data_IF_236784911515
#
_entry.id   IF_236784911515
#
_cell.length_a   1.000
_cell.length_b   1.000
_cell.length_c   1.000
_cell.angle_alpha   90.00
_cell.angle_beta   90.00
_cell.angle_gamma   90.00
#
_symmetry.space_group_name_H-M   'P 1'
#
loop_
_entity.id
_entity.type
_entity.pdbx_description
1 polymer ?
#
# COMPACT_ATOMS: atom_id res chain seq x y z
N UNK A 1 -49.02 -70.51 -25.41
CA UNK A 1 -49.93 -69.64 -25.22
C UNK A 1 -49.25 -68.95 -23.66
N UNK A 2 -48.49 -67.66 -24.39
CA UNK A 2 -47.74 -66.47 -23.34
C UNK A 2 -46.51 -66.98 -22.29
N UNK A 3 -45.56 -66.37 -23.19
CA UNK A 3 -44.46 -65.56 -22.24
C UNK A 3 -44.30 -65.49 -20.51
N UNK A 4 -43.23 -65.51 -19.89
CA UNK A 4 -42.61 -64.48 -18.81
C UNK A 4 -41.36 -64.56 -19.03
N UNK A 5 -40.09 -64.18 -19.86
CA UNK A 5 -39.32 -64.10 -19.38
C UNK A 5 -38.77 -62.97 -18.82
N UNK A 6 -39.14 -62.61 -17.58
CA UNK A 6 -39.15 -60.52 -16.97
C UNK A 6 -38.11 -60.73 -15.75
N UNK A 7 -37.44 -62.33 -15.40
CA UNK A 7 -36.23 -61.72 -14.26
C UNK A 7 -35.07 -61.32 -14.46
N UNK A 8 -34.20 -61.72 -15.67
CA UNK A 8 -33.02 -61.26 -15.84
C UNK A 8 -32.93 -59.61 -16.19
N UNK A 9 -34.26 -58.96 -17.29
CA UNK A 9 -33.57 -57.74 -17.33
C UNK A 9 -34.12 -56.77 -16.10
N UNK A 10 -34.67 -57.13 -15.33
CA UNK A 10 -35.13 -56.15 -13.81
C UNK A 10 -34.03 -56.44 -13.30
N UNK A 11 -33.52 -57.37 -13.03
CA UNK A 11 -31.79 -57.24 -11.72
C UNK A 11 -30.52 -56.79 -12.57
N UNK A 12 -30.63 -56.93 -14.29
CA UNK A 12 -29.57 -56.11 -14.80
C UNK A 12 -30.13 -54.44 -14.74
N UNK A 13 -30.94 -54.28 -14.92
CA UNK A 13 -31.54 -52.71 -14.60
C UNK A 13 -31.58 -52.20 -13.37
N UNK A 14 -31.77 -52.52 -12.17
CA UNK A 14 -31.53 -52.46 -11.05
C UNK A 14 -29.91 -52.37 -10.82
N UNK A 15 -29.39 -53.12 -10.85
CA UNK A 15 -27.79 -53.61 -10.79
C UNK A 15 -27.36 -51.70 -12.26
N UNK A 16 -27.91 -51.66 -12.89
CA UNK A 16 -27.26 -50.23 -13.73
C UNK A 16 -27.66 -49.35 -13.14
N UNK A 17 -28.90 -48.98 -12.49
CA UNK A 17 -29.24 -47.55 -11.85
C UNK A 17 -28.61 -47.01 -10.33
N UNK A 18 -28.19 -48.80 -9.75
CA UNK A 18 -27.13 -48.70 -8.59
C UNK A 18 -25.93 -47.51 -8.78
N UNK A 19 -25.32 -48.52 -9.63
CA UNK A 19 -24.23 -47.80 -10.76
C UNK A 19 -23.99 -46.43 -11.17
N UNK A 20 -24.96 -46.15 -11.48
CA UNK A 20 -25.27 -44.58 -12.35
C UNK A 20 -25.75 -43.83 -10.72
N UNK A 21 -26.14 -44.12 -10.01
CA UNK A 21 -26.63 -43.25 -8.90
C UNK A 21 -25.35 -43.46 -7.66
N UNK A 22 -24.24 -43.79 -7.91
CA UNK A 22 -23.50 -44.68 -7.08
C UNK A 22 -21.90 -43.80 -7.74
N UNK A 23 -22.20 -43.05 -9.27
CA UNK A 23 -21.27 -42.35 -10.08
C UNK A 23 -21.53 -40.95 -9.85
N UNK A 24 -23.18 -40.38 -9.53
CA UNK A 24 -23.30 -39.49 -9.29
C UNK A 24 -22.87 -38.78 -8.04
N UNK A 25 -23.35 -39.97 -7.26
CA UNK A 25 -22.18 -39.57 -5.78
C UNK A 25 -20.76 -38.99 -5.79
N UNK A 26 -20.32 -39.40 -6.64
CA UNK A 26 -18.70 -39.64 -6.70
C UNK A 26 -18.49 -37.95 -7.64
N UNK A 27 -18.90 -37.19 -8.18
CA UNK A 27 -19.02 -36.34 -9.07
C UNK A 27 -19.90 -35.09 -8.13
N UNK A 28 -20.28 -35.20 -7.31
CA UNK A 28 -20.53 -34.15 -5.70
C UNK A 28 -18.98 -33.81 -5.30
N UNK A 29 -18.06 -34.39 -5.64
CA UNK A 29 -16.24 -33.81 -5.09
C UNK A 29 -15.65 -32.57 -5.86
N UNK A 30 -16.69 -31.76 -6.32
CA UNK A 30 -16.21 -30.07 -6.67
C UNK A 30 -17.09 -29.29 -6.67
N UNK A 31 -17.79 -28.90 -5.01
CA UNK A 31 -18.75 -27.50 -4.60
C UNK A 31 -18.11 -26.56 -4.02
N UNK A 32 -17.04 -26.73 -3.71
CA UNK A 32 -16.03 -25.71 -3.48
C UNK A 32 -15.02 -25.15 -4.33
N UNK A 33 -14.62 -23.56 -3.92
CA UNK A 33 -13.64 -23.02 -4.71
C UNK A 33 -12.17 -23.63 -4.25
N UNK A 34 -11.52 -24.23 -5.36
CA UNK A 34 -9.93 -24.88 -5.25
C UNK A 34 -9.19 -23.59 -4.09
N UNK A 35 -8.35 -23.98 -3.44
CA UNK A 35 -7.32 -23.60 -2.61
C UNK A 35 -6.45 -21.88 -3.11
N UNK A 36 -6.37 -22.93 -4.79
CA UNK A 36 -5.29 -22.08 -5.31
C UNK A 36 -6.56 -20.38 -6.19
N UNK A 37 -7.91 -20.71 -6.05
CA UNK A 37 -8.92 -19.96 -6.66
C UNK A 37 -9.21 -19.28 -5.29
N UNK A 38 -9.26 -19.57 -4.15
CA UNK A 38 -9.19 -18.87 -2.83
C UNK A 38 -8.43 -17.92 -2.79
N UNK A 39 -6.83 -18.21 -2.41
CA UNK A 39 -5.88 -17.52 -2.71
C UNK A 39 -5.53 -16.30 -3.98
N UNK A 40 -6.03 -16.53 -4.71
CA UNK A 40 -6.26 -15.43 -5.65
C UNK A 40 -7.10 -14.41 -5.45
N UNK A 41 -8.21 -14.59 -4.71
CA UNK A 41 -9.36 -13.70 -4.41
C UNK A 41 -9.33 -12.81 -3.16
N UNK A 42 -8.36 -13.41 -2.39
CA UNK A 42 -7.69 -13.09 -1.38
C UNK A 42 -7.10 -11.70 -1.25
N UNK A 43 -5.83 -12.37 -2.55
CA UNK A 43 -4.53 -11.29 -2.76
C UNK A 43 -5.49 -10.19 -3.67
N UNK A 44 -6.05 -10.44 -4.85
CA UNK A 44 -6.95 -9.50 -5.57
C UNK A 44 -7.20 -8.54 -4.64
N UNK A 45 -8.53 -9.20 -3.73
CA UNK A 45 -8.96 -8.23 -2.62
C UNK A 45 -8.23 -7.50 -1.89
N UNK A 46 -7.58 -7.71 -1.27
CA UNK A 46 -6.20 -7.41 -0.09
C UNK A 46 -5.63 -6.29 -0.99
N UNK A 47 -5.26 -5.79 -2.57
CA UNK A 47 -5.01 -4.96 -3.29
C UNK A 47 -6.16 -3.90 -3.23
N UNK A 48 -7.65 -4.14 -3.72
CA UNK A 48 -8.50 -3.45 -3.47
C UNK A 48 -8.35 -2.62 -2.46
N UNK A 49 -8.52 -3.49 -1.12
CA UNK A 49 -8.30 -2.74 0.04
C UNK A 49 -7.21 -1.58 0.19
N UNK A 50 -6.49 -1.61 -0.33
CA UNK A 50 -5.21 -0.86 -0.39
C UNK A 50 -5.72 0.59 -1.57
N UNK A 51 -6.56 0.07 -1.82
CA UNK A 51 -7.41 1.87 -2.69
C UNK A 51 -7.27 3.14 -1.88
N UNK A 52 -7.64 2.85 -0.81
CA UNK A 52 -8.05 4.09 -0.13
C UNK A 52 -6.42 5.17 0.82
N UNK A 53 -5.19 3.70 0.56
CA UNK A 53 -4.30 3.91 0.81
C UNK A 53 -3.74 4.89 -0.05
N UNK A 54 -3.24 4.29 -1.50
CA UNK A 54 -3.50 4.83 -2.90
C UNK A 54 -4.26 6.56 -3.30
N UNK A 55 -5.20 6.44 -2.67
CA UNK A 55 -6.13 7.94 -3.21
C UNK A 55 -5.67 9.14 -1.86
N UNK A 56 -5.07 8.44 -1.18
CA UNK A 56 -4.79 9.68 -0.07
C UNK A 56 -3.41 10.51 -0.12
N UNK A 57 -2.22 9.37 -1.31
CA UNK A 57 -0.96 9.94 -1.55
C UNK A 57 -1.15 11.78 -1.87
N UNK A 58 -1.99 11.73 -3.34
CA UNK A 58 -2.21 12.96 -4.03
C UNK A 58 -2.86 14.12 -2.96
N UNK A 59 -3.58 13.90 -2.05
CA UNK A 59 -3.99 15.49 -1.15
C UNK A 59 -3.20 15.27 -0.14
N UNK A 60 -2.21 13.93 0.36
CA UNK A 60 -1.08 14.08 0.84
C UNK A 60 -0.45 15.29 0.93
N UNK A 61 0.18 15.17 -0.78
CA UNK A 61 1.45 15.81 -1.03
C UNK A 61 0.65 17.46 -1.33
N UNK A 62 -0.58 17.32 -1.75
CA UNK A 62 -1.04 18.78 -2.03
C UNK A 62 -1.24 19.66 -0.57
N UNK A 63 -1.38 18.73 0.44
CA UNK A 63 -1.68 19.95 1.87
C UNK A 63 -0.35 20.28 2.63
N UNK A 64 0.99 18.95 2.16
CA UNK A 64 2.32 19.12 2.54
C UNK A 64 2.72 20.64 2.00
N UNK A 65 2.78 20.76 0.49
CA UNK A 65 2.87 21.94 -0.27
C UNK A 65 2.12 23.09 0.20
N UNK A 66 0.72 22.91 0.73
CA UNK A 66 0.04 24.17 1.19
C UNK A 66 0.57 24.50 2.67
N UNK A 67 0.96 23.38 3.12
CA UNK A 67 1.79 23.78 4.46
C UNK A 67 2.62 24.49 4.67
N UNK A 68 3.62 23.97 3.45
CA UNK A 68 4.85 24.79 3.20
C UNK A 68 5.04 26.33 2.95
N UNK A 69 3.89 26.75 1.90
CA UNK A 69 3.65 28.44 1.71
C UNK A 69 3.01 29.28 2.51
N UNK A 70 2.51 28.39 3.46
CA UNK A 70 2.32 29.03 5.02
C UNK A 70 3.58 29.23 5.57
N UNK A 71 4.42 28.10 5.78
CA UNK A 71 5.58 28.49 6.50
C UNK A 71 6.41 29.80 5.67
N UNK A 72 6.50 29.48 4.83
CA UNK A 72 7.36 30.43 3.93
C UNK A 72 6.48 31.59 3.98
N UNK A 73 5.91 31.95 4.05
CA UNK A 73 4.54 33.44 4.41
C UNK A 73 5.04 34.19 5.46
N UNK A 74 4.90 32.94 6.97
CA UNK A 74 4.93 33.16 7.85
C UNK A 74 6.17 33.57 8.57
N UNK A 75 7.56 33.25 8.17
CA UNK A 75 8.97 33.28 8.29
C UNK A 75 9.68 34.45 7.49
N UNK A 76 8.46 35.28 6.66
CA UNK A 76 8.43 36.62 5.80
C UNK A 76 8.01 37.44 6.87
N UNK A 77 7.54 37.37 7.72
CA UNK A 77 6.40 38.20 8.49
C UNK A 77 7.74 38.81 9.81
N UNK A 78 7.33 39.79 10.30
CA UNK A 78 8.05 40.44 11.59
C UNK A 78 6.84 40.55 12.98
N UNK A 79 7.42 41.08 13.95
CA UNK A 79 6.83 41.04 14.93
C UNK A 79 5.53 42.39 14.90
N UNK A 80 5.92 43.53 14.25
CA UNK A 80 4.48 44.31 13.96
C UNK A 80 3.44 43.20 13.29
N UNK A 81 3.73 42.90 12.47
CA UNK A 81 2.54 41.26 11.64
C UNK A 81 2.29 40.44 13.05
N UNK A 82 2.65 40.58 14.15
CA UNK A 82 2.04 39.31 14.61
C UNK A 82 0.99 38.41 15.44
N UNK A 83 -0.34 39.59 14.99
CA UNK A 83 -1.52 39.09 14.72
C UNK A 83 -1.31 37.97 13.46
N UNK A 84 -1.27 38.43 12.53
CA UNK A 84 -0.73 37.81 11.01
C UNK A 84 0.04 36.22 11.01
N UNK A 85 0.87 36.41 11.74
CA UNK A 85 1.83 35.57 11.99
C UNK A 85 0.73 34.63 12.86
N UNK A 86 -0.08 34.64 13.49
CA UNK A 86 -0.76 33.72 14.34
C UNK A 86 -1.56 33.35 13.76
N UNK A 87 -2.46 33.90 12.77
CA UNK A 87 -3.31 33.72 11.61
C UNK A 87 -2.98 32.39 10.68
N UNK A 88 -2.03 32.84 10.29
CA UNK A 88 -0.77 31.88 9.21
C UNK A 88 -0.66 30.39 9.66
N UNK A 89 0.11 30.53 10.89
CA UNK A 89 0.29 29.02 12.14
C UNK A 89 -1.09 28.28 12.47
N UNK A 90 -2.03 29.23 12.60
CA UNK A 90 -3.32 28.45 13.06
C UNK A 90 -3.80 27.46 11.72
N UNK A 91 -3.67 28.01 10.26
CA UNK A 91 -4.29 27.70 9.47
C UNK A 91 -3.09 26.80 8.82
N UNK A 92 -1.96 26.60 9.29
CA UNK A 92 -0.92 25.32 8.98
C UNK A 92 -0.76 24.30 9.95
N UNK A 93 -1.35 24.92 11.37
CA UNK A 93 -1.51 24.04 12.48
C UNK A 93 -3.06 22.57 11.69
N UNK A 94 -4.23 23.70 11.18
CA UNK A 94 -5.44 22.91 11.17
C UNK A 94 -4.53 22.01 9.38
N UNK A 95 -4.09 22.51 8.69
CA UNK A 95 -3.59 21.76 7.64
C UNK A 95 -2.59 20.67 8.30
N UNK A 96 -1.66 20.59 9.15
CA UNK A 96 -0.97 19.45 9.79
C UNK A 96 -2.35 18.31 10.41
N UNK A 97 -3.41 18.76 11.19
CA UNK A 97 -4.40 18.00 11.59
C UNK A 97 -5.04 16.97 10.55
N UNK A 98 -5.34 17.60 8.87
CA UNK A 98 -5.87 17.26 8.16
C UNK A 98 -4.79 16.15 7.13
N UNK A 99 -3.53 16.59 7.67
CA UNK A 99 -2.77 15.34 7.00
C UNK A 99 -2.74 14.25 7.68
N UNK A 100 -3.05 13.94 9.40
CA UNK A 100 -2.77 13.48 10.00
C UNK A 100 -4.19 12.55 9.69
N UNK A 101 -5.41 12.97 9.82
CA UNK A 101 -6.51 12.31 8.94
C UNK A 101 -6.38 11.40 7.74
N UNK A 102 -6.00 11.97 7.07
CA UNK A 102 -5.43 11.17 5.75
C UNK A 102 -4.67 9.92 6.23
N UNK A 103 -3.02 10.60 6.93
CA UNK A 103 -2.30 8.99 7.47
C UNK A 103 -3.14 8.16 7.95
N UNK A 104 -4.27 8.82 9.32
CA UNK A 104 -5.37 7.31 9.24
C UNK A 104 -6.20 6.62 8.46
N UNK A 105 -6.21 7.27 8.08
CA UNK A 105 -7.39 6.43 6.57
C UNK A 105 -6.81 5.76 5.94
N UNK A 106 -5.25 6.27 5.53
CA UNK A 106 -4.24 4.88 4.76
C UNK A 106 -3.38 3.81 5.55
N UNK A 107 -3.73 4.36 7.08
CA UNK A 107 -3.87 3.08 7.62
C UNK A 107 -4.21 1.96 8.08
N UNK A 108 -5.46 2.73 8.22
CA UNK A 108 -6.96 1.52 8.23
C UNK A 108 -6.93 0.45 7.19
N UNK A 109 -6.44 1.55 5.74
CA UNK A 109 -6.19 0.50 5.07
C UNK A 109 -5.51 -0.58 4.79
N UNK A 110 -4.32 -0.04 4.82
CA UNK A 110 -2.94 -1.21 4.68
C UNK A 110 -3.44 -2.20 6.54
N UNK A 111 -3.95 -2.06 7.24
CA UNK A 111 -4.15 -3.02 8.26
C UNK A 111 -5.54 -3.83 7.68
N UNK A 112 -6.36 -3.10 7.07
CA UNK A 112 -7.33 -4.45 6.43
C UNK A 112 -6.89 -4.91 5.61
N UNK A 113 -6.09 -4.69 4.59
CA UNK A 113 -5.72 -5.24 3.40
C UNK A 113 -4.45 -6.13 4.18
N UNK A 114 -4.03 -5.94 4.93
CA UNK A 114 -3.07 -6.89 5.86
C UNK A 114 -4.00 -8.04 6.35
N UNK A 115 -4.92 -7.98 6.98
CA UNK A 115 -5.92 -8.99 7.36
C UNK A 115 -7.01 -9.87 6.21
N UNK A 116 -6.88 -9.02 5.83
CA UNK A 116 -7.29 -9.85 4.32
C UNK A 116 -6.46 -10.75 3.62
N UNK A 117 -5.30 -10.34 3.55
CA UNK A 117 -4.18 -10.94 2.73
C UNK A 117 -3.98 -12.09 3.96
N UNK A 118 -3.97 -12.14 5.03
CA UNK A 118 -3.25 -13.27 6.13
C UNK A 118 -4.38 -14.50 6.37
N UNK A 119 -5.37 -14.43 4.90
CA UNK A 119 -6.19 -15.53 4.94
C UNK A 119 -5.52 -16.98 4.19
N UNK A 120 -4.82 -15.84 3.55
CA UNK A 120 -3.69 -17.03 2.25
C UNK A 120 -3.15 -17.99 3.37
N UNK A 121 -2.43 -17.67 4.50
CA UNK A 121 -2.00 -18.39 5.12
C UNK A 121 -2.00 -20.19 5.34
N UNK A 122 -3.72 -20.68 5.74
CA UNK A 122 -3.98 -21.72 5.64
C UNK A 122 -4.20 -22.55 4.44
N UNK A 123 -4.61 -21.53 3.61
CA UNK A 123 -4.67 -21.87 2.08
C UNK A 123 -3.31 -22.73 1.49
N UNK A 124 -2.18 -22.41 1.78
CA UNK A 124 -0.55 -22.57 1.38
C UNK A 124 -1.00 -24.33 1.55
N UNK A 125 -1.29 -25.05 3.02
CA UNK A 125 -0.72 -26.28 3.32
C UNK A 125 -2.07 -26.90 2.29
N UNK A 126 -3.11 -26.29 2.18
CA UNK A 126 -4.31 -27.18 1.56
C UNK A 126 -3.71 -26.79 -0.12
N UNK A 127 -3.25 -26.78 -0.57
CA UNK A 127 -2.82 -26.68 -2.52
C UNK A 127 -2.00 -28.14 -2.13
N UNK A 128 -2.34 -28.58 -3.82
CA UNK A 128 -1.65 -29.92 -3.98
C UNK A 128 -0.21 -30.22 -3.55
N UNK A 129 -0.18 -31.79 -3.44
CA UNK A 129 1.34 -31.85 -2.78
C UNK A 129 2.06 -31.72 -3.85
N UNK A 130 1.77 -31.80 -5.13
CA UNK A 130 2.48 -31.80 -6.81
C UNK A 130 2.85 -30.01 -7.07
N UNK A 131 2.55 -29.59 -6.55
CA UNK A 131 2.44 -27.71 -6.66
C UNK A 131 3.44 -26.94 -5.51
N UNK A 132 4.60 -27.68 -5.50
CA UNK A 132 5.79 -27.60 -3.97
C UNK A 132 6.06 -26.38 -4.05
N UNK A 133 6.47 -26.43 -5.49
CA UNK A 133 7.10 -24.61 -6.19
C UNK A 133 6.31 -23.46 -5.67
N UNK A 134 5.02 -23.71 -5.80
CA UNK A 134 4.06 -22.55 -5.65
C UNK A 134 3.51 -22.23 -3.89
N UNK A 135 4.24 -23.45 -2.93
CA UNK A 135 3.87 -23.75 -1.51
C UNK A 135 5.00 -22.91 -1.07
N UNK A 136 6.31 -23.04 -1.86
CA UNK A 136 7.96 -22.48 -1.69
C UNK A 136 7.11 -20.89 -1.67
N UNK A 137 6.89 -20.53 -2.61
CA UNK A 137 6.52 -19.01 -3.17
C UNK A 137 5.39 -18.18 -2.25
N UNK A 138 4.44 -18.91 -2.44
CA UNK A 138 3.17 -18.72 -0.97
C UNK A 138 3.89 -18.31 0.39
N UNK A 139 4.86 -19.05 0.78
CA UNK A 139 5.84 -18.82 2.00
C UNK A 139 6.33 -17.92 1.99
N UNK A 140 7.29 -17.58 0.83
CA UNK A 140 8.06 -16.32 0.90
C UNK A 140 7.41 -15.39 0.58
N UNK A 141 6.14 -15.15 -0.26
CA UNK A 141 5.25 -14.06 -0.07
C UNK A 141 4.66 -13.50 1.22
N UNK A 142 4.72 -14.24 1.93
CA UNK A 142 3.84 -14.25 2.94
C UNK A 142 4.49 -13.55 4.52
N UNK A 143 5.54 -14.29 4.54
CA UNK A 143 7.13 -13.31 4.84
C UNK A 143 7.47 -12.30 4.47
N UNK A 144 7.17 -12.04 3.37
CA UNK A 144 7.56 -10.25 2.53
C UNK A 144 6.27 -9.50 3.20
N UNK A 145 5.24 -9.62 2.67
CA UNK A 145 4.28 -9.13 3.13
C UNK A 145 4.19 -8.44 4.99
N UNK A 146 4.36 -9.80 5.44
CA UNK A 146 4.86 -9.24 6.85
C UNK A 146 6.03 -8.52 7.00
N UNK A 147 7.04 -8.48 6.28
CA UNK A 147 8.09 -7.34 6.37
C UNK A 147 7.46 -6.27 6.41
N UNK A 148 6.86 -5.73 4.77
CA UNK A 148 5.88 -4.79 4.26
C UNK A 148 5.29 -3.83 5.45
N UNK A 149 4.14 -4.91 5.87
CA UNK A 149 3.24 -4.88 7.15
C UNK A 149 4.05 -4.02 8.15
N UNK A 150 5.04 -4.60 8.76
CA UNK A 150 5.93 -3.92 9.93
C UNK A 150 6.34 -2.43 9.17
N UNK A 151 7.32 -2.70 8.67
CA UNK A 151 8.10 -1.48 7.39
C UNK A 151 7.23 -0.17 7.15
N UNK A 152 5.91 -0.35 7.32
CA UNK A 152 4.40 0.37 6.71
C UNK A 152 4.43 0.99 8.15
N UNK A 153 4.37 -0.09 9.32
CA UNK A 153 3.96 0.84 10.51
C UNK A 153 5.07 1.37 11.46
N UNK A 154 6.27 1.21 11.04
CA UNK A 154 7.23 2.09 11.54
C UNK A 154 7.40 3.30 10.41
N UNK A 155 6.77 3.25 9.48
CA UNK A 155 6.70 4.71 8.53
C UNK A 155 5.52 5.52 9.18
N UNK A 156 3.98 4.61 9.30
CA UNK A 156 3.26 5.30 10.53
C UNK A 156 3.77 6.43 11.28
N UNK A 157 4.42 5.46 12.42
CA UNK A 157 4.96 6.07 13.22
C UNK A 157 5.49 7.05 13.09
N UNK A 158 6.68 7.17 12.33
CA UNK A 158 7.77 8.16 11.88
C UNK A 158 6.60 9.50 11.57
N UNK A 159 6.03 9.30 10.71
CA UNK A 159 5.72 10.21 10.20
C UNK A 159 4.37 11.11 10.64
N UNK A 160 3.53 10.27 12.29
CA UNK A 160 2.76 11.12 12.96
C UNK A 160 3.79 11.77 14.19
N UNK A 161 5.44 10.88 14.28
CA UNK A 161 5.93 11.92 15.23
C UNK A 161 6.13 13.21 14.32
N UNK A 162 6.60 13.12 12.93
CA UNK A 162 6.85 14.29 12.30
C UNK A 162 5.73 15.55 12.02
N UNK A 163 4.24 14.98 12.32
CA UNK A 163 3.30 15.56 12.32
C UNK A 163 2.93 16.40 13.60
N UNK A 164 3.62 15.29 14.35
CA UNK A 164 3.72 15.72 16.16
C UNK A 164 4.34 17.16 15.90
N UNK A 165 5.31 17.36 15.13
CA UNK A 165 6.82 18.07 15.56
C UNK A 165 6.44 19.07 15.18
N UNK A 166 5.92 18.99 13.45
CA UNK A 166 4.95 20.49 12.73
C UNK A 166 4.09 21.34 13.61
N UNK A 167 2.61 20.66 14.88
CA UNK A 167 1.94 20.63 15.24
C UNK A 167 2.52 22.09 16.17
N UNK A 168 3.39 21.21 16.95
CA UNK A 168 4.29 21.96 17.97
C UNK A 168 4.96 23.40 16.93
N UNK A 169 5.44 23.43 16.10
CA UNK A 169 6.49 24.44 15.59
C UNK A 169 5.51 25.35 15.82
N UNK A 170 4.10 25.69 14.73
CA UNK A 170 3.17 26.14 14.86
C UNK A 170 2.64 26.69 16.17
N UNK A 171 2.23 25.91 16.98
CA UNK A 171 2.39 26.16 18.30
C UNK A 171 3.31 27.43 19.01
N UNK A 172 4.81 26.89 18.63
CA UNK A 172 5.78 27.84 19.63
C UNK A 172 5.48 29.42 18.76
N UNK A 173 5.38 29.30 17.44
CA UNK A 173 5.32 30.70 16.32
C UNK A 173 4.02 31.69 16.95
N UNK A 174 3.14 31.33 17.86
CA UNK A 174 2.15 31.89 18.17
C UNK A 174 2.42 32.66 19.55
N UNK A 175 3.51 31.92 20.32
CA UNK A 175 4.16 32.64 21.55
C UNK A 175 4.92 34.21 20.99
N UNK A 176 4.90 35.28 22.10
CA UNK A 176 5.59 36.27 21.97
C UNK A 176 7.00 36.38 22.11
N UNK A 177 7.01 35.68 22.98
CA UNK A 177 8.27 34.86 23.59
C UNK A 177 9.30 33.83 23.06
N UNK A 178 8.98 33.33 22.03
CA UNK A 178 9.48 32.84 20.73
C UNK A 178 10.88 33.52 21.02
N UNK A 179 12.47 32.59 20.97
CA UNK A 179 13.78 33.19 20.71
C UNK A 179 13.98 32.06 19.07
N UNK A 180 14.94 33.12 18.85
CA UNK A 180 15.39 32.60 17.83
C UNK A 180 16.25 30.99 17.68
N UNK A 181 16.78 30.30 19.08
CA UNK A 181 17.88 28.82 19.62
C UNK A 181 16.43 28.30 19.86
N UNK A 182 15.12 28.51 20.22
CA UNK A 182 13.90 27.73 20.17
C UNK A 182 13.58 27.22 18.98
N UNK A 183 13.34 28.33 17.85
CA UNK A 183 12.92 27.67 16.70
C UNK A 183 13.70 26.97 15.85
N UNK A 184 15.15 27.57 15.98
CA UNK A 184 16.13 26.42 15.25
C UNK A 184 16.38 25.16 15.95
N UNK A 185 16.04 24.99 17.48
CA UNK A 185 15.95 23.60 17.96
C UNK A 185 14.73 22.76 17.73
N UNK A 186 13.60 23.31 17.06
CA UNK A 186 12.60 22.42 16.81
C UNK A 186 12.38 22.17 15.13
N UNK A 187 13.65 23.41 14.29
CA UNK A 187 13.55 22.90 13.27
C UNK A 187 14.52 21.66 12.97
N UNK A 188 15.79 21.95 14.02
CA UNK A 188 16.57 20.65 13.69
C UNK A 188 15.55 18.96 14.30
N UNK A 189 14.84 19.22 15.17
CA UNK A 189 13.70 17.90 15.19
C UNK A 189 13.27 17.27 14.52
N UNK A 190 12.29 18.44 13.46
CA UNK A 190 11.22 18.64 12.41
C UNK A 190 12.64 17.47 11.41
N UNK A 191 13.78 18.42 11.13
CA UNK A 191 14.52 17.71 9.72
C UNK A 191 15.29 16.36 10.32
N UNK A 192 15.08 16.05 11.47
CA UNK A 192 15.50 14.54 12.05
C UNK A 192 14.35 13.90 11.78
N UNK A 193 13.30 13.97 12.05
CA UNK A 193 12.19 13.69 12.10
C UNK A 193 11.84 12.97 10.35
N UNK A 194 11.61 14.10 9.45
CA UNK A 194 11.64 13.91 7.72
C UNK A 194 12.79 12.94 7.45
N UNK A 195 13.93 12.89 8.14
CA UNK A 195 14.97 11.92 7.79
C UNK A 195 14.52 10.50 7.92
N UNK A 196 14.00 10.25 8.82
CA UNK A 196 13.47 8.73 9.01
C UNK A 196 12.45 8.59 8.61
N UNK A 197 11.65 9.27 8.17
CA UNK A 197 10.15 9.10 7.57
C UNK A 197 10.69 8.66 5.83
N UNK A 198 12.10 9.27 5.47
CA UNK A 198 12.62 9.07 3.97
C UNK A 198 12.95 7.72 4.31
N UNK A 199 13.89 7.53 5.18
CA UNK A 199 14.68 5.95 5.70
C UNK A 199 13.72 4.96 5.29
N UNK A 200 12.26 4.75 6.61
CA UNK A 200 10.98 4.08 6.50
C UNK A 200 10.56 4.10 5.22
N UNK A 201 10.16 4.87 4.48
CA UNK A 201 9.57 5.03 3.31
C UNK A 201 10.50 4.33 2.11
N UNK A 202 11.60 4.03 2.29
CA UNK A 202 12.33 3.41 1.47
C UNK A 202 12.36 2.12 1.82
N UNK A 203 12.23 1.88 3.20
CA UNK A 203 12.07 0.03 3.40
C UNK A 203 10.79 -0.21 2.83
N UNK A 204 9.75 0.45 3.17
CA UNK A 204 8.47 -0.27 2.51
C UNK A 204 8.15 -0.52 1.39
N UNK A 205 9.07 1.01 0.33
CA UNK A 205 8.98 0.33 -1.35
C UNK A 205 10.07 -0.62 -1.35
N UNK A 206 10.91 -1.17 -1.02
CA UNK A 206 11.80 -2.32 -1.43
C UNK A 206 11.05 -3.56 -1.07
N UNK A 207 10.30 -3.51 0.33
CA UNK A 207 9.14 -4.43 0.21
C UNK A 207 8.02 -4.66 -0.71
N UNK A 208 7.27 -3.54 -0.67
CA UNK A 208 6.38 -3.65 -1.73
C UNK A 208 6.99 -3.98 -3.22
N UNK A 209 7.96 -3.30 -3.76
CA UNK A 209 8.03 -3.86 -4.74
C UNK A 209 8.51 -5.51 -5.14
N UNK A 210 9.32 -6.05 -3.84
CA UNK A 210 9.59 -7.44 -4.17
C UNK A 210 8.22 -7.82 -3.52
N UNK A 211 7.43 -7.72 -2.72
CA UNK A 211 6.10 -8.31 -2.99
C UNK A 211 5.41 -8.63 -4.24
N UNK A 212 5.51 -7.53 -4.81
CA UNK A 212 4.66 -7.00 -6.11
C UNK A 212 5.69 -8.69 -7.10
N UNK A 213 6.76 -8.44 -6.73
CA UNK A 213 7.40 -10.01 -7.96
C UNK A 213 6.89 -10.89 -7.10
N UNK A 214 7.25 -11.26 -6.33
CA UNK A 214 6.57 -12.83 -5.62
C UNK A 214 5.29 -13.07 -5.96
N UNK A 215 4.77 -11.85 -5.84
CA UNK A 215 3.10 -12.37 -6.27
C UNK A 215 2.81 -12.96 -7.53
N UNK A 216 3.57 -12.13 -8.31
CA UNK A 216 3.40 -12.38 -9.96
C UNK A 216 4.18 -13.84 -10.13
N UNK A 217 5.09 -14.00 -9.66
CA UNK A 217 5.58 -15.81 -9.64
C UNK A 217 4.95 -16.88 -9.04
N UNK A 218 3.94 -16.60 -7.93
CA UNK A 218 3.23 -17.45 -7.24
C UNK A 218 2.09 -17.41 -7.95
N UNK A 219 1.52 -16.20 -9.13
CA UNK A 219 0.22 -16.44 -10.27
C UNK A 219 1.17 -17.82 -11.54
N UNK A 220 2.26 -17.92 -11.52
CA UNK A 220 2.59 -18.22 -12.26
C UNK A 220 3.10 -19.92 -12.61
N UNK A 221 3.46 -20.04 -11.17
CA UNK A 221 3.16 -21.20 -9.97
C UNK A 221 2.36 -22.06 -10.12
N UNK A 222 1.01 -21.09 -9.77
CA UNK A 222 -0.04 -21.67 -9.65
C UNK A 222 -0.77 -21.70 -10.90
N UNK A 223 -0.24 -21.34 -12.12
CA UNK A 223 -0.65 -21.16 -13.56
C UNK A 223 -2.15 -20.44 -13.71
N UNK A 224 -2.43 -19.25 -12.71
CA UNK A 224 -3.24 -18.35 -12.93
C UNK A 224 -3.22 -17.92 -14.25
N UNK A 225 -4.13 -17.62 -15.23
CA UNK A 225 -4.07 -16.90 -16.31
C UNK A 225 -4.31 -15.22 -15.81
N UNK A 226 -3.35 -14.57 -15.66
CA UNK A 226 -3.59 -13.28 -14.78
C UNK A 226 -3.09 -12.26 -15.96
N UNK A 227 -3.66 -11.28 -16.11
CA UNK A 227 -2.98 -9.86 -17.46
C UNK A 227 -2.51 -8.73 -16.37
N UNK A 228 -1.13 -8.91 -16.22
CA UNK A 228 -0.70 -7.44 -15.59
C UNK A 228 -0.85 -6.31 -16.69
N UNK A 229 -1.43 -5.28 -15.92
CA UNK A 229 -1.42 -3.63 -16.48
C UNK A 229 0.05 -3.25 -16.79
N UNK A 230 0.78 -2.96 -17.29
CA UNK A 230 2.38 -2.54 -17.46
C UNK A 230 2.00 -0.71 -16.24
N UNK A 231 1.92 -0.36 -15.14
CA UNK A 231 2.06 0.76 -14.95
C UNK A 231 3.34 1.05 -14.93
N UNK A 232 3.24 1.92 -16.72
CA UNK A 232 4.13 2.96 -17.33
C UNK A 232 5.02 3.71 -16.23
N UNK A 233 6.42 3.30 -16.13
CA UNK A 233 7.15 4.38 -15.93
C UNK A 233 7.12 5.81 -16.49
N UNK A 234 6.31 6.77 -16.05
CA UNK A 234 6.89 8.37 -16.70
C UNK A 234 8.01 8.29 -16.03
N UNK A 235 9.41 8.04 -17.15
CA UNK A 235 10.82 8.70 -16.88
C UNK A 235 10.20 9.90 -17.08
N UNK A 236 10.47 10.78 -15.96
CA UNK A 236 10.35 12.19 -16.54
C UNK A 236 12.07 12.32 -16.20
N UNK A 237 12.15 12.56 -17.24
CA UNK A 237 13.87 13.39 -17.54
C UNK A 237 13.80 13.66 -18.70
N UNK A 238 13.37 15.18 -18.52
CA UNK A 238 13.80 15.98 -19.17
C UNK A 238 13.23 17.35 -18.85
N UNK A 239 15.03 18.05 -18.02
CA UNK A 239 14.64 19.91 -18.24
C UNK A 239 15.75 19.51 -17.36
N UNK A 240 17.25 19.88 -17.97
CA UNK A 240 18.10 20.60 -17.70
C UNK A 240 19.57 20.28 -18.42
N UNK A 241 19.58 21.12 -19.51
CA UNK A 241 20.43 21.45 -20.64
C UNK A 241 20.19 22.30 -21.43
N UNK A 242 19.97 23.88 -21.57
CA UNK A 242 20.57 24.64 -22.07
C UNK A 242 20.26 26.27 -21.36
N UNK A 243 22.07 26.92 -21.46
CA UNK A 243 21.80 28.07 -20.64
C UNK A 243 23.10 28.50 -20.03
N UNK A 244 24.45 28.20 -20.71
CA UNK A 244 25.49 28.88 -20.31
C UNK A 244 26.55 29.19 -21.98
N UNK A 245 26.54 29.72 -22.38
CA UNK A 245 27.17 30.58 -23.12
C UNK A 245 26.80 31.52 -24.27
N UNK A 246 27.14 33.00 -24.15
CA UNK A 246 28.43 33.97 -23.09
C UNK A 246 27.99 35.05 -23.65
N UNK A 247 28.62 35.89 -22.78
CA UNK A 247 28.92 37.41 -22.70
C UNK A 247 30.42 37.50 -22.21
N UNK A 248 31.21 37.33 -23.44
CA UNK A 248 32.84 38.32 -22.86
C UNK A 248 33.18 38.63 -24.25
N UNK A 249 32.85 40.21 -24.17
CA UNK A 249 33.82 41.00 -25.14
C UNK A 249 33.71 42.52 -24.71
N UNK A 250 34.78 42.33 -23.99
CA UNK A 250 36.43 43.10 -24.16
C UNK A 250 36.28 44.70 -24.45
N UNK A 251 35.95 45.66 -23.38
CA UNK A 251 36.76 46.99 -24.14
C UNK A 251 37.87 46.74 -25.13
N UNK A 252 37.58 47.25 -26.17
CA UNK A 252 39.02 48.11 -26.39
C UNK A 252 38.46 49.24 -27.75
N UNK A 253 38.68 50.18 -27.34
CA UNK A 253 38.95 51.11 -28.83
C UNK A 253 37.43 52.61 -29.01
#
# INVERSE_FOLDING_TARGET
MFHVIRGGKVVQVRMLMALLAAAVLILSGCTGQSAKEEMYDHLEKAVTLEDAFREQQQPMVELEKEEQELYEQIIDLNMDQFEEIKEKSQQAAAIVEERREKLELEKESIDSAKEEFDKIEPLVEDLDEEKADAKDKAKELIDTMNKRYDAYQDLYSSYDEALTLDAELYEMMQKEDLTEEQLQGQIEEINQSYNKVIEMNKTFNEHTEKYNTLKKELYEALELDVTYEESGEKETNDEEKEGEDGTDASSEE
#
